data_IF_276672496015
#
_entry.id   IF_276672496015
#
_cell.length_a   1.000
_cell.length_b   1.000
_cell.length_c   1.000
_cell.angle_alpha   90.00
_cell.angle_beta   90.00
_cell.angle_gamma   90.00
#
_symmetry.space_group_name_H-M   'P 1'
#
loop_
_entity.id
_entity.type
_entity.pdbx_description
1 polymer ?
#
# COMPACT_ATOMS: atom_id res chain seq x y z
N UNK A 1 3.32 7.38 5.34
CA UNK A 1 4.26 7.32 5.87
C UNK A 1 4.53 6.38 7.71
N UNK A 2 6.09 5.43 7.36
CA UNK A 2 6.00 5.24 8.39
C UNK A 2 7.10 6.33 9.50
N UNK A 3 6.42 6.07 10.38
CA UNK A 3 6.63 7.66 11.79
C UNK A 3 7.75 6.54 12.49
N UNK A 4 8.61 6.57 13.51
CA UNK A 4 9.24 6.45 14.58
C UNK A 4 9.54 7.93 15.36
N UNK A 5 9.46 7.70 16.64
CA UNK A 5 9.97 8.45 17.78
C UNK A 5 11.54 8.00 17.85
N UNK A 6 12.19 9.06 17.95
CA UNK A 6 13.28 9.40 18.05
C UNK A 6 13.86 10.35 19.01
N UNK A 7 14.96 10.06 19.47
CA UNK A 7 15.48 11.37 21.28
C UNK A 7 16.08 12.13 20.46
N UNK A 8 16.21 12.66 19.60
CA UNK A 8 16.53 14.22 18.63
C UNK A 8 14.82 14.48 17.87
N UNK A 9 14.37 14.07 17.89
CA UNK A 9 13.13 14.30 17.02
C UNK A 9 11.87 12.80 16.50
N UNK A 10 11.86 12.69 15.41
CA UNK A 10 11.22 11.88 14.42
C UNK A 10 11.96 11.28 13.28
N UNK A 11 11.82 9.94 13.04
CA UNK A 11 12.32 9.30 11.36
C UNK A 11 11.37 8.99 10.93
N UNK A 12 11.24 9.86 9.66
CA UNK A 12 9.96 9.34 9.00
C UNK A 12 10.19 9.09 7.42
N UNK A 13 9.88 7.52 7.20
CA UNK A 13 10.13 6.27 6.28
C UNK A 13 8.97 6.99 5.32
N UNK A 14 9.56 7.45 4.01
CA UNK A 14 8.42 7.59 2.82
C UNK A 14 8.72 6.02 2.18
N UNK A 15 7.45 5.61 1.89
CA UNK A 15 7.11 4.33 1.53
C UNK A 15 6.07 4.65 -0.19
N UNK A 16 6.61 5.19 -0.56
CA UNK A 16 5.76 5.12 -2.22
C UNK A 16 6.45 4.58 -2.94
N UNK A 17 7.47 4.33 -2.84
CA UNK A 17 8.06 3.11 -3.74
C UNK A 17 8.50 1.91 -3.35
N UNK A 18 7.29 1.19 -2.34
CA UNK A 18 7.65 -0.13 -1.92
C UNK A 18 6.95 -0.72 -2.77
N UNK A 19 6.16 -0.91 -3.35
CA UNK A 19 5.91 -2.08 -4.61
C UNK A 19 7.01 -1.84 -5.95
N UNK A 20 7.89 -1.09 -6.41
CA UNK A 20 9.14 -0.71 -6.72
C UNK A 20 10.47 -1.35 -6.30
N UNK A 21 10.21 -1.40 -4.61
CA UNK A 21 11.34 -2.32 -3.85
C UNK A 21 11.10 -4.06 -4.22
N UNK A 22 9.54 -4.18 -3.80
CA UNK A 22 9.60 -5.45 -3.56
C UNK A 22 9.53 -6.38 -5.21
N UNK A 23 9.51 -5.67 -6.22
CA UNK A 23 9.70 -5.81 -7.84
C UNK A 23 11.28 -5.98 -7.71
N UNK A 24 12.23 -5.26 -6.94
CA UNK A 24 13.86 -5.11 -7.02
C UNK A 24 14.06 -6.71 -5.85
N UNK A 25 13.59 -7.17 -4.95
CA UNK A 25 13.38 -8.04 -4.38
C UNK A 25 13.57 -9.35 -4.99
N UNK A 26 12.03 -9.40 -5.83
CA UNK A 26 11.76 -10.57 -6.84
C UNK A 26 12.82 -10.53 -8.01
N UNK A 27 12.96 -9.69 -8.54
CA UNK A 27 14.22 -9.96 -9.32
C UNK A 27 15.11 -10.28 -9.41
N UNK A 28 15.43 -10.61 -7.99
CA UNK A 28 17.13 -11.38 -8.00
C UNK A 28 16.74 -12.65 -7.45
N UNK A 29 15.24 -13.16 -7.69
CA UNK A 29 15.05 -14.51 -7.45
C UNK A 29 15.68 -15.77 -8.40
N UNK A 30 15.81 -16.36 -8.33
CA UNK A 30 16.66 -17.43 -9.07
C UNK A 30 15.66 -17.78 -10.11
N UNK A 31 16.37 -17.97 -11.14
CA UNK A 31 15.60 -18.21 -12.27
C UNK A 31 14.74 -19.88 -12.84
N UNK A 32 15.02 -20.78 -11.83
CA UNK A 32 14.83 -21.91 -11.46
C UNK A 32 13.22 -21.66 -10.33
N UNK A 33 13.25 -20.39 -10.18
CA UNK A 33 11.86 -20.43 -8.97
C UNK A 33 11.05 -19.48 -9.90
N UNK A 34 11.06 -18.64 -10.77
CA UNK A 34 10.84 -18.10 -11.80
C UNK A 34 9.63 -18.77 -12.48
N UNK A 35 8.36 -18.56 -12.72
CA UNK A 35 7.18 -19.31 -13.39
C UNK A 35 7.61 -18.51 -14.46
N UNK A 36 6.44 -19.53 -15.78
CA UNK A 36 6.80 -19.48 -16.88
C UNK A 36 6.38 -18.09 -17.53
N UNK A 37 5.39 -17.44 -17.07
CA UNK A 37 4.83 -16.26 -17.13
C UNK A 37 5.42 -15.02 -15.81
N UNK A 38 6.62 -15.11 -16.16
CA UNK A 38 7.48 -14.49 -14.49
C UNK A 38 7.58 -12.68 -15.11
N UNK A 39 7.25 -12.14 -16.17
CA UNK A 39 7.30 -10.81 -16.66
C UNK A 39 5.40 -10.44 -16.10
N UNK A 40 4.63 -11.26 -16.26
CA UNK A 40 3.48 -10.87 -15.48
C UNK A 40 3.25 -10.81 -13.94
N UNK A 41 4.12 -11.87 -13.65
CA UNK A 41 4.15 -12.31 -11.79
C UNK A 41 5.24 -10.67 -11.55
N UNK A 42 6.10 -10.32 -12.27
CA UNK A 42 6.70 -9.26 -11.43
C UNK A 42 5.91 -8.11 -11.71
N UNK A 43 5.32 -7.62 -12.95
CA UNK A 43 4.65 -6.63 -12.94
C UNK A 43 3.71 -6.48 -11.89
N UNK A 44 2.95 -7.26 -11.34
CA UNK A 44 1.52 -7.56 -10.13
C UNK A 44 2.52 -7.48 -9.00
N UNK A 45 3.74 -8.06 -8.92
CA UNK A 45 4.55 -7.44 -7.66
C UNK A 45 4.97 -5.98 -7.27
N UNK A 46 5.14 -5.66 -8.74
CA UNK A 46 5.59 -3.91 -8.66
C UNK A 46 4.00 -3.15 -8.31
N UNK A 47 3.20 -3.84 -8.81
CA UNK A 47 1.96 -2.96 -8.76
C UNK A 47 1.01 -2.73 -8.14
N UNK A 48 1.38 -3.99 -6.87
CA UNK A 48 0.26 -4.03 -5.99
C UNK A 48 0.30 -3.23 -4.95
N UNK A 49 0.88 -1.92 -5.21
CA UNK A 49 0.97 -0.70 -4.08
C UNK A 49 -0.52 -0.01 -4.32
N UNK A 50 -1.06 0.37 -3.22
CA UNK A 50 -2.02 1.23 -2.64
C UNK A 50 -2.07 2.77 -3.61
N UNK A 51 -0.89 3.23 -4.55
CA UNK A 51 -0.87 4.21 -4.87
C UNK A 51 -1.48 5.45 -4.01
N UNK A 52 -0.99 5.43 -3.08
CA UNK A 52 -1.48 6.66 -1.49
C UNK A 52 -1.47 8.27 -2.64
N UNK A 53 -2.03 9.17 -2.28
CA UNK A 53 -2.59 10.58 -2.94
C UNK A 53 -0.96 11.16 -2.74
N UNK A 54 -0.92 11.60 -3.46
CA UNK A 54 0.63 12.85 -3.63
C UNK A 54 0.62 13.48 -1.91
N UNK A 55 1.75 13.66 -1.77
CA UNK A 55 2.59 14.10 -0.96
C UNK A 55 1.55 15.68 -0.07
N UNK A 56 1.56 16.23 -0.87
CA UNK A 56 0.93 17.86 -0.93
C UNK A 56 -0.43 17.89 -0.81
N UNK A 57 -0.88 16.76 -1.37
CA UNK A 57 -2.57 16.81 -1.10
C UNK A 57 -3.11 16.26 0.30
N UNK A 58 -2.28 16.12 1.13
CA UNK A 58 -2.62 15.40 2.32
C UNK A 58 -2.07 16.18 3.68
N UNK A 59 -2.70 16.03 4.76
CA UNK A 59 -2.20 17.06 5.77
C UNK A 59 -1.56 16.01 6.98
N UNK A 60 -0.42 15.55 6.67
CA UNK A 60 0.31 14.78 7.86
C UNK A 60 0.42 15.16 9.09
N UNK A 61 0.36 15.97 9.39
CA UNK A 61 0.45 16.29 11.17
C UNK A 61 -1.11 16.12 11.58
N UNK A 62 -1.06 15.43 13.07
CA UNK A 62 -2.20 15.24 13.36
C UNK A 62 -2.78 16.73 14.38
N UNK A 63 -3.75 16.49 15.08
CA UNK A 63 -3.86 18.00 15.71
C UNK A 63 -3.32 18.57 16.51
N UNK A 64 -2.33 18.11 16.85
CA UNK A 64 -1.37 18.00 18.07
C UNK A 64 -0.01 18.46 16.88
N UNK A 65 -0.18 18.70 16.40
CA UNK A 65 0.94 19.00 15.21
C UNK A 65 2.22 18.33 14.83
N UNK A 66 1.99 17.12 15.52
CA UNK A 66 3.09 15.70 15.39
C UNK A 66 2.96 15.17 13.90
N UNK A 67 3.86 14.26 13.56
CA UNK A 67 3.56 13.55 12.41
C UNK A 67 2.44 12.40 12.36
N UNK A 68 1.82 12.40 11.51
CA UNK A 68 1.25 10.48 10.87
C UNK A 68 1.92 9.88 10.86
N UNK A 69 1.88 8.29 11.86
CA UNK A 69 2.08 7.02 11.20
C UNK A 69 1.12 7.00 10.33
N UNK A 70 1.53 5.28 9.43
CA UNK A 70 0.45 5.63 8.11
C UNK A 70 -0.11 4.27 8.64
N UNK A 71 -0.43 3.61 10.29
CA UNK A 71 -1.52 3.67 11.09
C UNK A 71 -2.03 4.07 11.55
N UNK A 72 -1.83 5.66 11.89
CA UNK A 72 -2.68 6.42 12.67
C UNK A 72 -3.51 6.36 11.86
N UNK A 73 -5.01 6.10 11.66
CA UNK A 73 -6.41 6.38 11.08
C UNK A 73 -6.51 7.70 10.64
N UNK A 74 -6.30 8.19 9.77
CA UNK A 74 -6.52 9.38 9.37
C UNK A 74 -7.38 9.02 7.64
N UNK A 75 -8.25 10.18 8.61
CA UNK A 75 -9.93 9.64 7.32
C UNK A 75 -11.11 8.97 7.98
N UNK A 76 -11.88 9.15 7.55
CA UNK A 76 -13.04 8.73 7.81
C UNK A 76 -13.10 6.70 7.37
N UNK A 77 -13.69 5.85 7.81
CA UNK A 77 -13.99 5.10 7.62
C UNK A 77 -14.76 5.14 5.85
N UNK A 78 -15.09 5.90 5.49
CA UNK A 78 -15.75 5.99 4.37
C UNK A 78 -14.82 6.81 3.24
N UNK A 79 -13.56 7.16 3.58
CA UNK A 79 -12.87 7.55 2.82
C UNK A 79 -11.76 6.36 2.67
N UNK A 80 -11.55 5.74 3.96
CA UNK A 80 -10.87 4.49 3.46
C UNK A 80 -11.15 3.67 2.13
N UNK A 81 -12.52 3.40 2.50
CA UNK A 81 -13.47 2.76 1.21
C UNK A 81 -13.66 3.15 -0.08
N UNK A 82 -13.96 4.61 -0.22
CA UNK A 82 -13.53 4.84 -1.50
C UNK A 82 -12.53 5.11 -2.21
N UNK A 83 -11.10 5.19 -1.43
CA UNK A 83 -9.96 5.03 -1.55
C UNK A 83 -9.53 3.44 -2.14
N UNK A 84 -10.32 2.26 -1.61
CA UNK A 84 -9.97 1.23 -1.57
C UNK A 84 -10.20 0.83 -2.66
N UNK A 85 -11.69 0.97 -2.73
CA UNK A 85 -12.67 1.22 -4.57
C UNK A 85 -12.26 1.35 -5.70
N UNK A 86 -11.66 2.93 -5.39
CA UNK A 86 -10.89 3.34 -6.96
C UNK A 86 -9.76 2.46 -7.27
N UNK A 87 -8.86 2.00 -6.38
CA UNK A 87 -7.44 1.55 -6.35
C UNK A 87 -7.79 0.16 -7.10
N UNK A 88 -8.75 -0.66 -6.59
CA UNK A 88 -8.65 -1.91 -7.09
C UNK A 88 -9.26 -1.52 -8.14
N UNK A 89 -10.19 -0.73 -8.65
CA UNK A 89 -11.00 -0.31 -10.16
C UNK A 89 -10.15 0.07 -11.04
N UNK A 90 -8.89 0.44 -10.25
CA UNK A 90 -8.20 1.35 -11.26
C UNK A 90 -7.00 -0.23 -11.84
N UNK A 91 -6.85 -1.13 -10.69
CA UNK A 91 -6.03 -2.36 -11.17
C UNK A 91 -6.93 -3.24 -11.99
N UNK A 92 -8.14 -3.33 -11.50
CA UNK A 92 -9.02 -4.53 -12.98
C UNK A 92 -9.26 -4.06 -14.29
N UNK A 93 -8.51 -2.68 -14.27
CA UNK A 93 -8.23 -1.99 -15.84
C UNK A 93 -6.88 -2.31 -16.62
N UNK A 94 -5.97 -3.03 -15.66
CA UNK A 94 -4.30 -3.24 -15.94
C UNK A 94 -4.45 -4.63 -16.44
N UNK A 95 -4.72 -5.68 -15.44
CA UNK A 95 -4.54 -6.42 -15.26
C UNK A 95 -5.09 -7.49 -14.30
N UNK A 96 -6.01 -8.90 -14.53
CA UNK A 96 -6.25 -9.98 -13.49
C UNK A 96 -5.48 -10.32 -12.40
N UNK A 97 -4.19 -9.67 -13.04
CA UNK A 97 -2.92 -10.27 -11.50
C UNK A 97 -2.55 -9.28 -10.61
N UNK A 98 -2.29 -8.22 -11.13
CA UNK A 98 -2.57 -6.76 -10.94
C UNK A 98 -3.48 -6.95 -9.72
N UNK A 99 -4.88 -6.96 -10.11
CA UNK A 99 -6.12 -6.39 -9.24
C UNK A 99 -6.16 -7.88 -8.16
N UNK A 100 -6.02 -9.35 -8.63
CA UNK A 100 -5.29 -9.75 -6.94
C UNK A 100 -4.60 -9.88 -6.18
N UNK A 101 -3.54 -9.12 -6.76
CA UNK A 101 -2.18 -8.74 -5.78
C UNK A 101 -2.69 -7.49 -5.02
N UNK A 102 -3.37 -6.31 -5.74
CA UNK A 102 -3.72 -5.56 -5.14
C UNK A 102 -5.42 -5.54 -3.56
N UNK A 103 -5.72 -6.82 -4.56
CA UNK A 103 -6.86 -7.49 -3.78
C UNK A 103 -6.21 -7.74 -2.09
N UNK A 104 -5.40 -8.63 -2.70
CA UNK A 104 -4.52 -9.45 -1.21
C UNK A 104 -4.02 -8.19 -0.16
N UNK A 105 -3.26 -7.13 -0.70
CA UNK A 105 -2.61 -6.16 -0.27
C UNK A 105 -4.17 -5.22 0.40
N UNK A 106 -4.99 -4.87 0.02
CA UNK A 106 -6.01 -4.30 0.66
C UNK A 106 -6.74 -5.12 1.48
N UNK A 107 -7.10 -6.57 1.17
CA UNK A 107 -6.88 -7.04 2.66
C UNK A 107 -6.37 -7.34 3.72
N UNK A 108 -4.94 -7.37 3.15
CA UNK A 108 -3.66 -7.49 4.54
C UNK A 108 -4.44 -6.01 5.40
N UNK A 109 -4.19 -4.76 4.79
CA UNK A 109 -5.04 -3.57 5.54
C UNK A 109 -6.14 -3.32 6.01
N UNK A 110 -6.94 -3.99 5.45
CA UNK A 110 -8.42 -3.91 6.32
C UNK A 110 -9.15 -4.65 6.67
N UNK A 111 -8.77 -6.10 6.81
CA UNK A 111 -9.24 -7.32 6.99
C UNK A 111 -10.13 -7.21 8.89
N UNK A 112 -8.99 -6.53 9.80
CA UNK A 112 -9.07 -6.04 11.09
C UNK A 112 -10.28 -5.32 10.92
N UNK A 113 -11.04 -4.51 10.60
CA UNK A 113 -11.75 -2.98 10.02
C UNK A 113 -12.73 -3.91 9.73
N UNK A 114 -12.79 -4.44 8.82
CA UNK A 114 -14.00 -5.69 7.98
C UNK A 114 -14.04 -6.47 9.00
N UNK A 115 -13.57 -7.07 9.91
CA UNK A 115 -14.43 -7.83 10.86
C UNK A 115 -14.62 -7.15 12.21
N UNK A 116 -14.51 -5.93 12.15
CA UNK A 116 -15.29 -4.92 13.23
C UNK A 116 -16.83 -4.13 13.51
N UNK A 117 -16.62 -4.63 11.83
CA UNK A 117 -17.82 -3.88 11.61
C UNK A 117 -18.60 -5.03 11.09
N UNK A 118 -18.48 -6.46 11.08
CA UNK A 118 -19.20 -7.24 10.17
C UNK A 118 -20.77 -7.15 11.06
N UNK A 119 -21.75 -7.40 10.21
CA UNK A 119 -23.11 -7.26 10.89
C UNK A 119 -23.72 -8.39 12.05
#
# INVERSE_FOLDING_TARGET
MIVKHHKEGWEIISHYAHGLLAGKIASQVKEELMPKNWIDVLTGIIEHDDHLPDFDEQNYLTEKGTPKDFTMKGGSDKDALEHAERVFANAMQKSQLVALMVGRHLNFLYESLADEYKP
#
